data_IF_114937406612
#
_entry.id   IF_114937406612
#
_cell.length_a   1.000
_cell.length_b   1.000
_cell.length_c   1.000
_cell.angle_alpha   90.00
_cell.angle_beta   90.00
_cell.angle_gamma   90.00
#
_symmetry.space_group_name_H-M   'P 1'
#
loop_
_entity.id
_entity.type
_entity.pdbx_description
1 polymer ?
#
# COMPACT_ATOMS: atom_id res chain seq x y z
N UNK A 1 18.29 8.78 -11.93
CA UNK A 1 17.91 7.10 -11.15
C UNK A 1 17.80 7.64 -9.52
N UNK A 2 18.21 8.31 -8.71
CA UNK A 2 18.39 8.79 -7.38
C UNK A 2 16.97 9.74 -6.92
N UNK A 3 16.46 10.72 -7.62
CA UNK A 3 15.26 11.61 -7.68
C UNK A 3 13.97 10.75 -7.65
N UNK A 4 14.08 9.69 -8.84
CA UNK A 4 12.83 8.87 -8.65
C UNK A 4 12.84 7.84 -7.76
N UNK A 5 13.57 7.05 -7.17
CA UNK A 5 13.68 6.45 -5.82
C UNK A 5 13.56 7.76 -4.78
N UNK A 6 14.09 8.67 -4.62
CA UNK A 6 13.51 9.07 -3.94
C UNK A 6 11.75 9.35 -3.80
N UNK A 7 11.34 10.36 -4.75
CA UNK A 7 10.01 10.25 -4.77
C UNK A 7 9.13 8.82 -4.54
N UNK A 8 9.87 7.67 -4.73
CA UNK A 8 9.22 6.49 -4.65
C UNK A 8 8.87 6.25 -2.79
N UNK A 9 9.93 6.51 -1.98
CA UNK A 9 10.45 6.34 -0.88
C UNK A 9 8.84 8.02 -0.38
N UNK A 10 9.00 8.85 -1.12
CA UNK A 10 8.24 10.32 -0.31
C UNK A 10 6.54 9.60 -0.42
N UNK A 11 6.80 8.95 -1.27
CA UNK A 11 4.90 8.37 -1.80
C UNK A 11 4.99 7.43 -1.21
N UNK A 12 5.70 5.96 -0.57
CA UNK A 12 5.65 4.97 0.21
C UNK A 12 5.51 5.45 1.84
N UNK A 13 5.93 6.70 1.78
CA UNK A 13 6.21 7.20 3.98
C UNK A 13 4.48 8.06 3.68
N UNK A 14 4.02 9.18 2.08
CA UNK A 14 2.64 9.36 2.48
C UNK A 14 1.62 8.63 2.48
N UNK A 15 1.61 7.28 1.61
CA UNK A 15 0.56 6.31 1.42
C UNK A 15 0.51 5.77 2.74
N UNK A 16 1.69 5.09 3.60
CA UNK A 16 1.51 4.58 4.62
C UNK A 16 0.59 5.42 5.57
N UNK A 17 1.61 6.74 5.67
CA UNK A 17 0.98 7.86 7.00
C UNK A 17 -0.71 7.97 6.41
N UNK A 18 -1.46 8.13 4.95
CA UNK A 18 -2.48 8.37 4.88
C UNK A 18 -3.21 7.41 4.58
N UNK A 19 -3.08 5.76 4.83
CA UNK A 19 -4.15 4.79 5.33
C UNK A 19 -3.98 4.29 6.68
N UNK A 20 -2.98 4.96 7.75
CA UNK A 20 -3.22 4.76 9.16
C UNK A 20 -3.57 6.24 9.80
N UNK A 21 -3.40 7.19 9.03
CA UNK A 21 -4.39 8.67 9.25
C UNK A 21 -6.34 8.25 9.18
N UNK A 22 -5.98 7.68 7.66
CA UNK A 22 -7.48 7.38 7.56
C UNK A 22 -8.22 6.02 8.32
N UNK A 23 -7.86 5.59 9.60
CA UNK A 23 -8.22 4.26 10.42
C UNK A 23 -9.63 4.98 10.90
N UNK A 24 -10.79 4.16 10.58
CA UNK A 24 -12.04 4.43 11.25
C UNK A 24 -12.23 4.61 12.77
N UNK A 25 -12.77 5.52 13.43
CA UNK A 25 -12.76 5.37 14.48
C UNK A 25 -14.39 5.00 14.84
N UNK A 26 -14.12 4.80 16.24
CA UNK A 26 -15.62 3.51 16.97
C UNK A 26 -15.39 1.89 16.66
N UNK A 27 -14.65 1.70 16.29
CA UNK A 27 -14.18 0.22 15.91
C UNK A 27 -13.53 -0.27 16.64
N UNK A 28 -13.98 -1.55 16.66
CA UNK A 28 -12.67 -2.43 17.68
C UNK A 28 -11.14 -2.65 16.92
N UNK A 29 -10.67 -2.26 17.70
CA UNK A 29 -9.13 -2.35 17.80
C UNK A 29 -8.52 -3.49 16.90
N UNK A 30 -8.68 -4.63 17.52
CA UNK A 30 -7.69 -6.29 16.82
C UNK A 30 -8.59 -6.21 16.03
N UNK A 31 -9.61 -5.99 15.53
CA UNK A 31 -10.52 -6.41 14.09
C UNK A 31 -9.79 -5.49 12.70
N UNK A 32 -9.66 -4.10 13.68
CA UNK A 32 -8.97 -3.08 12.65
C UNK A 32 -7.52 -3.33 12.04
N UNK A 33 -7.07 -3.95 13.32
CA UNK A 33 -5.34 -4.08 12.91
C UNK A 33 -5.36 -5.41 12.32
N UNK A 34 -6.50 -6.31 12.28
CA UNK A 34 -6.35 -7.73 11.71
C UNK A 34 -6.09 -7.31 10.12
N UNK A 35 -7.43 -6.63 9.88
CA UNK A 35 -7.93 -5.87 8.54
C UNK A 35 -6.75 -5.12 7.92
N UNK A 36 -5.73 -4.30 8.62
CA UNK A 36 -5.09 -3.56 8.53
C UNK A 36 -3.63 -4.39 7.83
N UNK A 37 -3.23 -5.18 8.53
CA UNK A 37 -2.20 -6.61 8.43
C UNK A 37 -2.76 -7.22 7.28
N UNK A 38 -3.86 -7.52 7.41
CA UNK A 38 -4.13 -8.30 6.09
C UNK A 38 -3.64 -7.20 4.18
N UNK A 39 -4.37 -6.16 4.79
CA UNK A 39 -4.10 -5.34 3.14
C UNK A 39 -2.65 -5.19 2.83
N UNK A 40 -1.87 -4.76 3.94
CA UNK A 40 -0.48 -4.60 3.48
C UNK A 40 0.41 -6.02 3.38
N UNK A 41 -0.17 -7.27 4.11
CA UNK A 41 0.26 -8.61 3.32
C UNK A 41 0.30 -8.47 2.19
N UNK A 42 -0.96 -8.43 1.83
CA UNK A 42 -1.74 -8.69 0.06
C UNK A 42 -0.92 -7.52 -0.90
N UNK A 43 -0.63 -6.53 -0.48
CA UNK A 43 -0.03 -5.23 -1.01
C UNK A 43 1.62 -6.05 -1.11
N UNK A 44 2.23 -6.40 0.20
CA UNK A 44 3.62 -6.68 -0.50
C UNK A 44 3.96 -7.77 -1.50
N UNK A 45 2.34 -8.90 -0.98
CA UNK A 45 2.72 -10.42 -2.16
C UNK A 45 2.51 -9.83 -3.57
N UNK A 46 1.64 -8.81 -3.81
CA UNK A 46 1.34 -8.15 -4.74
C UNK A 46 2.13 -7.94 -5.67
N UNK A 47 3.10 -6.41 -5.21
CA UNK A 47 4.14 -6.18 -4.87
C UNK A 47 5.37 -7.01 -5.48
N UNK A 48 6.09 -7.59 -4.75
CA UNK A 48 6.86 -8.75 -5.07
C UNK A 48 6.47 -9.66 -6.07
N UNK A 49 5.21 -9.71 -6.42
CA UNK A 49 4.86 -10.83 -7.40
C UNK A 49 4.81 -9.63 -8.87
N UNK A 50 4.56 -8.60 -8.65
CA UNK A 50 4.63 -8.06 -10.22
C UNK A 50 5.87 -7.69 -10.48
N UNK A 51 6.98 -7.25 -9.28
CA UNK A 51 8.50 -7.12 -9.14
C UNK A 51 9.25 -7.69 -9.56
N UNK A 52 8.98 -8.90 -9.34
CA UNK A 52 9.48 -10.33 -9.76
C UNK A 52 9.29 -11.02 -11.38
N UNK A 53 8.22 -11.00 -11.80
CA UNK A 53 7.84 -10.99 -12.89
C UNK A 53 8.04 -9.79 -13.97
N UNK A 54 8.10 -8.95 -13.73
CA UNK A 54 9.09 -7.76 -14.35
C UNK A 54 10.37 -7.55 -14.65
N UNK A 55 11.48 -8.15 -13.31
CA UNK A 55 12.27 -7.98 -13.79
C UNK A 55 13.09 -9.69 -14.45
N UNK A 56 12.27 -10.65 -13.97
CA UNK A 56 12.70 -11.88 -15.16
C UNK A 56 11.98 -11.35 -16.79
N UNK A 57 11.03 -10.58 -17.03
CA UNK A 57 11.20 -10.38 -18.03
C UNK A 57 12.13 -9.23 -18.94
N UNK A 58 12.01 -8.07 -18.03
CA UNK A 58 13.42 -7.74 -18.46
C UNK A 58 14.75 -7.95 -18.61
N UNK A 59 15.46 -8.70 -18.02
CA UNK A 59 16.62 -9.15 -18.05
C UNK A 59 16.49 -10.64 -19.24
N UNK A 60 15.22 -10.98 -19.57
CA UNK A 60 15.44 -11.77 -20.49
C UNK A 60 15.67 -11.05 -22.09
N UNK A 61 15.24 -9.94 -22.49
CA UNK A 61 14.58 -9.51 -23.65
C UNK A 61 16.67 -8.50 -23.50
N UNK A 62 16.58 -7.71 -22.71
CA UNK A 62 18.04 -7.09 -22.63
C UNK A 62 18.81 -7.31 -21.19
N UNK A 63 20.04 -8.80 -21.10
CA UNK A 63 20.12 -8.78 -20.39
C UNK A 63 22.16 -8.00 -20.09
N UNK A 64 22.30 -7.24 -20.99
CA UNK A 64 23.53 -6.18 -20.60
C UNK A 64 23.11 -4.78 -19.98
N UNK A 65 21.51 -4.82 -19.58
CA UNK A 65 21.02 -3.23 -18.93
C UNK A 65 20.32 -3.83 -17.32
N UNK A 66 21.05 -4.89 -16.61
CA UNK A 66 20.65 -5.19 -15.53
C UNK A 66 20.40 -3.94 -14.47
N UNK A 67 21.25 -3.14 -14.33
CA UNK A 67 20.65 -2.14 -13.70
C UNK A 67 19.33 -1.17 -14.27
N UNK A 68 19.26 -1.11 -15.18
CA UNK A 68 17.47 -0.65 -15.48
C UNK A 68 16.38 -1.73 -15.64
N UNK A 69 16.99 -2.89 -15.63
CA UNK A 69 15.54 -3.84 -15.21
C UNK A 69 15.57 -4.25 -13.84
N UNK A 70 16.62 -3.92 -12.77
CA UNK A 70 16.07 -3.60 -11.03
C UNK A 70 15.69 -2.53 -11.11
N UNK A 71 15.82 -1.26 -11.44
CA UNK A 71 15.24 0.07 -11.18
C UNK A 71 14.08 -0.51 -11.63
N UNK A 72 13.39 -0.61 -12.90
CA UNK A 72 11.69 -0.83 -13.26
C UNK A 72 10.65 -1.86 -12.85
N UNK A 73 11.30 -2.42 -12.15
CA UNK A 73 10.89 -4.12 -11.33
C UNK A 73 10.62 -2.96 -9.95
N UNK A 74 11.50 -2.38 -9.36
CA UNK A 74 11.64 -1.96 -8.09
C UNK A 74 10.74 -0.95 -8.23
N UNK A 75 10.57 0.30 -8.98
CA UNK A 75 9.65 1.25 -9.29
C UNK A 75 8.21 0.62 -9.58
N UNK A 76 7.91 -0.38 -10.46
CA UNK A 76 6.69 -1.09 -10.72
C UNK A 76 6.16 -1.65 -9.53
N UNK A 77 7.12 -2.74 -8.77
CA UNK A 77 6.40 -3.27 -7.48
C UNK A 77 6.13 -2.58 -6.32
N UNK A 78 7.00 -1.20 -6.35
CA UNK A 78 6.72 -0.09 -5.45
C UNK A 78 5.51 0.38 -5.90
N UNK A 79 5.37 0.67 -7.02
CA UNK A 79 3.47 1.70 -7.53
C UNK A 79 2.60 0.42 -7.52
N UNK A 80 2.59 -1.04 -7.81
CA UNK A 80 1.54 -1.46 -7.42
C UNK A 80 1.45 -1.85 -5.79
N UNK A 81 2.44 -1.74 -5.03
CA UNK A 81 2.20 -1.66 -3.79
C UNK A 81 1.01 -0.77 -3.22
N UNK A 82 1.48 0.66 -3.47
CA UNK A 82 1.10 1.55 -3.01
C UNK A 82 -0.11 1.92 -3.51
N UNK A 83 -0.83 1.29 -4.87
CA UNK A 83 -1.83 1.41 -5.12
C UNK A 83 -3.01 0.24 -4.43
N UNK A 84 -2.20 -0.69 -4.29
CA UNK A 84 -2.98 -2.12 -3.08
C UNK A 84 -3.47 -1.46 -2.00
N UNK A 85 -2.57 -0.84 -1.31
CA UNK A 85 -2.52 0.20 0.02
C UNK A 85 -3.95 1.14 -0.01
N UNK A 86 -3.79 2.29 -0.91
CA UNK A 86 -4.42 3.28 -1.15
C UNK A 86 -5.92 2.77 -1.06
N UNK A 87 -5.97 1.50 -1.91
CA UNK A 87 -7.58 1.53 -2.42
C UNK A 87 -7.86 -0.20 -1.54
N UNK A 88 -7.04 -0.67 -0.55
CA UNK A 88 -7.43 -1.93 0.36
C UNK A 88 -7.89 -0.61 1.66
N UNK A 89 -7.52 0.80 1.89
CA UNK A 89 -7.82 2.20 2.70
C UNK A 89 -9.22 2.34 2.63
N UNK A 90 -9.58 2.56 1.04
CA UNK A 90 -10.93 2.81 0.84
C UNK A 90 -12.00 1.62 1.18
N UNK A 91 -11.15 0.30 0.43
CA UNK A 91 -12.39 -0.89 0.80
C UNK A 91 -12.40 -0.97 2.18
N UNK A 92 -11.74 -1.07 3.37
CA UNK A 92 -12.04 -0.58 4.23
C UNK A 92 -12.61 0.08 5.14
N UNK A 93 -12.54 1.33 4.74
CA UNK A 93 -13.48 2.72 5.17
C UNK A 93 -15.21 2.44 4.54
N UNK A 94 -15.26 2.05 3.11
CA UNK A 94 -16.70 2.27 2.65
C UNK A 94 -17.41 0.74 2.97
N UNK A 95 -16.49 -0.55 2.79
CA UNK A 95 -17.51 -1.82 2.89
C UNK A 95 -16.88 -2.58 3.95
N UNK A 96 -15.59 -2.30 4.78
CA UNK A 96 -15.60 -3.29 6.05
C UNK A 96 -16.29 -2.54 6.98
N UNK A 97 -15.67 -1.40 7.36
CA UNK A 97 -16.61 -0.18 8.46
C UNK A 97 -17.22 1.32 8.12
N UNK A 98 -18.11 0.51 7.26
CA UNK A 98 -18.92 2.17 6.91
C UNK A 98 -19.07 3.31 8.18
N UNK A 99 -19.51 4.30 8.09
CA UNK A 99 -19.66 4.97 9.30
C UNK A 99 -20.97 4.48 10.14
N UNK A 100 -22.03 4.35 8.67
CA UNK A 100 -23.35 3.56 9.25
C UNK A 100 -23.48 2.83 10.97
N UNK A 101 -21.84 2.11 11.27
CA UNK A 101 -21.79 1.13 12.23
C UNK A 101 -20.44 1.14 12.90
N UNK A 102 -20.51 2.35 12.92
CA UNK A 102 -18.83 3.06 13.55
C UNK A 102 -19.78 3.19 15.13
N UNK A 103 -19.69 2.62 16.13
CA UNK A 103 -19.99 3.39 17.13
C UNK A 103 -19.66 5.64 17.01
N UNK A 104 -20.26 6.07 17.90
CA UNK A 104 -20.83 7.43 17.62
C UNK A 104 -19.16 7.80 18.12
N UNK A 105 -18.89 8.77 17.56
CA UNK A 105 -17.34 9.16 18.17
C UNK A 105 -17.95 10.31 19.15
N UNK A 106 -17.96 10.03 20.64
CA UNK A 106 -18.54 10.98 21.68
C UNK A 106 -17.40 12.22 21.55
N UNK A 107 -18.70 13.11 21.06
CA UNK A 107 -18.26 14.68 20.59
C UNK A 107 -18.90 15.40 22.15
N UNK A 108 -17.92 15.63 23.02
CA UNK A 108 -18.03 16.78 23.70
C UNK A 108 -17.24 16.47 24.95
N UNK A 109 -16.69 17.71 25.64
CA UNK A 109 -16.39 17.39 27.48
C UNK A 109 -18.21 18.10 28.03
N UNK A 110 -17.97 17.77 28.97
CA UNK A 110 -18.99 18.43 29.75
C UNK A 110 -19.39 19.55 30.12
#
# INVERSE_FOLDING_TARGET
>A
MHFMVLILLFLLGAVLWGFFHSNPQGVPRVKLALVNGAILVAALIIGAMIGSALYADAISVKAGEKGMATYLAIMAAGTAFLIVVAAGGLVRNLLVFPISRRAPTESGPP
#
